data_IF_374379761829
#
_entry.id   IF_374379761829
#
_cell.length_a   1.000
_cell.length_b   1.000
_cell.length_c   1.000
_cell.angle_alpha   90.00
_cell.angle_beta   90.00
_cell.angle_gamma   90.00
#
_symmetry.space_group_name_H-M   'P 1'
#
loop_
_entity.id
_entity.type
_entity.pdbx_description
1 polymer ?
#
# COMPACT_ATOMS: atom_id res chain seq x y z
N UNK A 1 7.78 -21.80 -25.49
CA UNK A 1 8.73 -21.74 -24.26
C UNK A 1 7.41 -22.18 -22.87
N UNK A 2 7.67 -23.27 -22.78
CA UNK A 2 7.28 -23.02 -21.27
C UNK A 2 7.12 -22.60 -19.95
N UNK A 3 6.64 -21.72 -19.76
CA UNK A 3 6.92 -20.99 -18.80
C UNK A 3 6.49 -21.56 -16.92
N UNK A 4 7.60 -21.94 -16.54
CA UNK A 4 7.59 -22.77 -15.26
C UNK A 4 7.51 -21.85 -14.09
N UNK A 5 6.59 -22.30 -13.22
CA UNK A 5 6.97 -21.84 -12.34
C UNK A 5 7.55 -22.56 -11.35
N UNK A 6 7.98 -21.01 -10.60
CA UNK A 6 8.91 -21.08 -9.55
C UNK A 6 8.44 -20.89 -8.21
N UNK A 7 8.45 -22.18 -7.03
CA UNK A 7 7.51 -22.46 -6.13
C UNK A 7 8.75 -22.82 -4.86
N UNK A 8 8.47 -21.86 -3.77
CA UNK A 8 9.54 -21.84 -2.85
C UNK A 8 8.64 -21.98 -1.67
N UNK A 9 8.69 -22.82 -0.87
CA UNK A 9 8.33 -23.12 0.73
C UNK A 9 8.63 -23.68 1.46
N UNK A 10 8.24 -23.17 2.77
CA UNK A 10 8.81 -23.51 4.13
C UNK A 10 10.83 -22.96 4.15
N UNK A 11 11.00 -22.15 3.73
CA UNK A 11 12.74 -21.82 3.58
C UNK A 11 12.82 -20.80 4.79
N UNK A 12 13.84 -21.15 5.19
CA UNK A 12 14.73 -19.94 6.21
C UNK A 12 16.05 -20.08 5.49
N UNK A 13 16.42 -18.61 4.80
CA UNK A 13 17.37 -18.01 4.42
C UNK A 13 18.42 -16.73 5.86
N UNK A 14 18.89 -17.51 5.95
CA UNK A 14 20.14 -16.97 6.69
C UNK A 14 21.02 -15.35 5.93
N UNK A 15 19.85 -14.54 5.24
CA UNK A 15 21.35 -13.74 4.25
C UNK A 15 19.27 -12.94 3.44
N UNK A 16 19.68 -13.19 2.43
CA UNK A 16 19.43 -12.43 0.76
C UNK A 16 18.53 -13.26 0.10
N UNK A 17 16.81 -13.88 0.06
CA UNK A 17 16.62 -14.08 -1.03
C UNK A 17 16.40 -13.44 -1.98
N UNK A 18 17.03 -13.76 -2.85
CA UNK A 18 16.48 -13.43 -4.89
C UNK A 18 15.55 -14.55 -5.45
N UNK A 19 15.03 -14.27 -6.34
CA UNK A 19 14.33 -14.66 -7.12
C UNK A 19 13.94 -13.72 -8.22
N UNK A 20 14.16 -14.14 -9.58
CA UNK A 20 13.84 -13.66 -10.72
C UNK A 20 13.48 -14.86 -12.09
N UNK A 21 12.25 -13.87 -12.47
CA UNK A 21 12.30 -14.88 -13.97
C UNK A 21 11.30 -13.90 -14.79
N UNK A 22 11.20 -14.32 -15.89
CA UNK A 22 11.49 -13.33 -17.14
C UNK A 22 9.81 -13.43 -16.95
N UNK A 23 8.78 -14.85 -17.31
CA UNK A 23 8.04 -15.47 -17.05
C UNK A 23 7.18 -16.22 -16.59
N UNK A 24 7.37 -16.81 -15.81
CA UNK A 24 7.14 -17.88 -14.83
C UNK A 24 6.63 -16.82 -13.39
N UNK A 25 5.37 -17.79 -13.21
CA UNK A 25 4.69 -17.37 -11.91
C UNK A 25 5.99 -17.53 -10.92
N UNK A 26 5.81 -16.68 -9.30
CA UNK A 26 6.53 -16.74 -8.62
C UNK A 26 5.23 -17.06 -7.34
N UNK A 27 5.79 -18.21 -6.78
CA UNK A 27 4.83 -18.44 -5.91
C UNK A 27 6.33 -18.55 -4.33
N UNK A 28 6.02 -17.69 -3.14
CA UNK A 28 6.42 -17.96 -2.27
C UNK A 28 5.65 -18.24 -1.00
N UNK A 29 5.84 -19.27 -0.55
CA UNK A 29 5.01 -19.47 0.91
C UNK A 29 5.70 -19.98 2.20
N UNK A 30 5.93 -19.52 3.22
CA UNK A 30 6.25 -19.42 4.48
C UNK A 30 7.85 -19.54 4.07
N UNK A 31 8.15 -18.20 4.26
CA UNK A 31 9.16 -17.92 3.40
C UNK A 31 9.74 -16.67 4.83
N UNK A 32 11.04 -17.45 5.28
CA UNK A 32 12.29 -16.23 6.46
C UNK A 32 13.04 -16.36 5.43
N UNK A 33 13.49 -14.94 5.45
CA UNK A 33 14.67 -14.40 4.92
C UNK A 33 15.58 -13.43 5.90
N UNK A 34 16.55 -13.54 6.92
CA UNK A 34 17.01 -12.51 8.12
C UNK A 34 17.19 -10.56 7.32
N UNK A 35 17.68 -10.98 6.04
CA UNK A 35 17.55 -9.33 5.13
C UNK A 35 16.85 -9.19 4.43
N UNK A 36 16.72 -9.84 3.32
CA UNK A 36 16.30 -9.31 1.84
C UNK A 36 15.41 -10.18 1.55
N UNK A 37 14.34 -10.03 1.10
CA UNK A 37 13.20 -11.33 0.08
C UNK A 37 12.54 -10.62 -1.06
N UNK A 38 13.61 -10.09 -2.38
CA UNK A 38 13.16 -10.04 -3.30
C UNK A 38 12.56 -10.73 -4.39
N UNK A 39 11.26 -10.72 -4.79
CA UNK A 39 10.60 -11.39 -6.25
C UNK A 39 10.26 -10.44 -7.20
N UNK A 40 11.20 -10.93 -8.67
CA UNK A 40 11.02 -10.41 -9.80
C UNK A 40 10.27 -10.83 -11.21
N UNK A 41 9.31 -10.63 -11.93
CA UNK A 41 9.19 -10.91 -12.97
C UNK A 41 8.55 -10.20 -14.13
N UNK A 42 9.24 -10.50 -15.24
CA UNK A 42 8.30 -9.55 -16.05
C UNK A 42 7.12 -9.75 -16.65
N UNK A 43 6.56 -10.71 -17.14
CA UNK A 43 5.32 -11.32 -16.94
C UNK A 43 4.35 -12.55 -16.43
N UNK A 44 5.43 -12.74 -15.32
CA UNK A 44 4.96 -13.97 -14.58
C UNK A 44 4.24 -12.67 -12.93
N UNK A 45 2.90 -13.62 -12.36
CA UNK A 45 2.15 -13.22 -11.23
C UNK A 45 3.10 -13.52 -10.20
N UNK A 46 3.48 -12.51 -9.30
CA UNK A 46 4.16 -12.86 -7.67
C UNK A 46 3.36 -13.25 -6.79
N UNK A 47 3.40 -14.23 -6.03
CA UNK A 47 2.40 -14.47 -5.02
C UNK A 47 3.22 -14.76 -4.00
N UNK A 48 3.14 -13.89 -2.48
CA UNK A 48 3.61 -14.07 -1.49
C UNK A 48 2.71 -14.43 -0.27
N UNK A 49 3.09 -15.45 0.28
CA UNK A 49 2.18 -16.01 1.48
C UNK A 49 3.01 -16.43 2.71
N UNK A 50 2.66 -15.11 4.05
CA UNK A 50 3.79 -15.56 5.03
C UNK A 50 5.40 -15.48 5.25
N UNK A 51 5.49 -14.53 4.44
CA UNK A 51 6.88 -13.74 4.41
C UNK A 51 7.13 -12.92 5.60
N UNK A 52 8.48 -13.26 5.82
CA UNK A 52 9.12 -12.47 6.91
C UNK A 52 10.77 -12.04 6.30
N UNK A 53 10.77 -10.71 6.23
CA UNK A 53 12.00 -10.50 6.14
C UNK A 53 12.32 -8.82 7.02
N UNK A 54 13.81 -8.34 6.71
CA UNK A 54 14.07 -6.87 6.91
C UNK A 54 13.06 -5.78 5.79
N UNK A 55 13.38 -6.55 4.38
CA UNK A 55 13.07 -6.15 3.33
C UNK A 55 12.29 -7.22 2.62
N UNK A 56 11.01 -6.71 2.05
CA UNK A 56 10.49 -7.29 1.31
C UNK A 56 10.02 -6.73 -0.11
N UNK A 57 10.20 -7.04 -1.12
CA UNK A 57 10.14 -6.44 -2.43
C UNK A 57 9.82 -7.44 -3.62
N UNK A 58 8.44 -7.13 -3.87
CA UNK A 58 7.94 -7.63 -5.37
C UNK A 58 7.37 -6.98 -6.39
N UNK A 59 7.92 -7.22 -7.43
CA UNK A 59 7.90 -6.27 -8.57
C UNK A 59 7.69 -7.28 -10.05
N UNK A 60 7.01 -6.91 -10.78
CA UNK A 60 6.05 -7.54 -12.14
C UNK A 60 5.47 -6.39 -13.25
N UNK A 61 6.02 -6.27 -14.45
CA UNK A 61 5.56 -5.25 -15.24
C UNK A 61 3.79 -5.41 -15.60
N UNK A 62 3.71 -6.97 -16.00
CA UNK A 62 2.40 -7.07 -16.61
C UNK A 62 1.59 -8.02 -15.98
N UNK A 63 1.91 -8.51 -15.05
CA UNK A 63 1.32 -9.58 -14.18
C UNK A 63 0.82 -8.86 -12.81
N UNK A 64 -0.13 -9.84 -11.78
CA UNK A 64 -0.71 -9.07 -10.44
C UNK A 64 0.02 -9.70 -9.58
N UNK A 65 0.27 -8.78 -8.56
CA UNK A 65 0.88 -9.04 -7.19
C UNK A 65 0.20 -8.78 -5.95
N UNK A 66 0.59 -10.37 -5.67
CA UNK A 66 -0.72 -10.73 -4.64
C UNK A 66 0.55 -11.13 -3.12
N UNK A 67 -0.36 -9.66 -2.05
CA UNK A 67 0.72 -10.75 -1.05
C UNK A 67 0.11 -10.79 0.38
N UNK A 68 0.05 -11.30 1.20
CA UNK A 68 -0.70 -12.37 2.07
C UNK A 68 -0.12 -12.70 3.59
N UNK A 69 -0.23 -12.11 4.71
CA UNK A 69 0.72 -12.22 5.85
C UNK A 69 2.13 -11.90 5.59
N UNK A 70 1.83 -10.79 5.53
CA UNK A 70 3.29 -10.20 5.26
C UNK A 70 3.84 -9.11 6.32
N UNK A 71 5.35 -9.75 7.34
CA UNK A 71 5.55 -8.53 7.73
C UNK A 71 7.34 -8.25 7.83
N UNK A 72 7.43 -7.03 7.92
CA UNK A 72 8.89 -6.86 7.61
C UNK A 72 8.88 -5.31 8.35
N UNK A 73 10.46 -4.62 7.58
CA UNK A 73 10.02 -3.18 8.38
C UNK A 73 9.72 -2.50 7.11
N UNK A 74 10.28 -2.57 5.55
CA UNK A 74 10.22 -2.09 4.70
C UNK A 74 9.47 -3.05 3.09
N UNK A 75 8.26 -2.86 2.59
CA UNK A 75 7.34 -3.54 1.56
C UNK A 75 7.54 -2.81 0.55
N UNK A 76 7.99 -2.78 -0.44
CA UNK A 76 7.74 -2.75 -2.02
C UNK A 76 6.88 -3.37 -3.07
N UNK A 77 6.11 -2.95 -3.48
CA UNK A 77 5.14 -3.40 -4.57
C UNK A 77 5.01 -2.91 -5.36
N UNK A 78 5.34 -3.08 -6.65
CA UNK A 78 5.64 -2.27 -7.96
C UNK A 78 5.22 -3.41 -8.98
N UNK A 79 4.34 -2.43 -9.49
CA UNK A 79 3.68 -3.46 -11.39
C UNK A 79 2.86 -2.39 -11.98
N UNK A 80 3.56 -2.51 -13.28
CA UNK A 80 2.80 -1.11 -14.35
C UNK A 80 1.46 -1.36 -14.83
N UNK A 81 1.01 -2.69 -15.21
CA UNK A 81 -0.43 -2.90 -15.95
C UNK A 81 -1.05 -3.48 -15.08
N UNK A 82 -1.06 -4.38 -13.97
CA UNK A 82 -2.01 -5.27 -12.97
C UNK A 82 -1.69 -4.97 -11.78
N UNK A 83 -2.69 -5.64 -11.17
CA UNK A 83 -3.41 -5.32 -9.86
C UNK A 83 -2.23 -5.21 -8.76
N UNK A 84 -2.19 -5.07 -7.72
CA UNK A 84 -1.65 -5.10 -6.25
C UNK A 84 -2.66 -5.38 -5.29
N UNK A 85 -2.93 -6.44 -4.79
CA UNK A 85 -3.57 -6.83 -3.49
C UNK A 85 -2.60 -7.34 -2.35
N UNK A 86 -3.31 -6.54 -1.23
CA UNK A 86 -2.34 -6.78 0.20
C UNK A 86 -3.21 -7.54 0.85
N UNK A 87 -2.89 -8.35 1.69
CA UNK A 87 -3.75 -8.53 3.18
C UNK A 87 -3.29 -8.53 4.26
N UNK A 88 -3.22 -8.37 5.42
CA UNK A 88 -2.35 -8.70 6.64
C UNK A 88 -0.98 -7.93 6.27
N UNK A 89 -0.52 -7.00 6.11
CA UNK A 89 0.40 -6.61 6.23
C UNK A 89 1.03 -5.90 7.10
N UNK A 90 2.37 -6.21 7.89
CA UNK A 90 2.65 -5.40 9.22
C UNK A 90 3.94 -4.75 8.11
N UNK A 91 4.18 -3.48 8.78
CA UNK A 91 5.65 -3.22 8.11
C UNK A 91 5.92 -1.40 8.84
N UNK A 92 6.77 -1.22 8.71
CA UNK A 92 7.46 0.56 8.95
C UNK A 92 7.35 1.27 7.84
N UNK A 93 7.14 0.78 6.81
CA UNK A 93 7.36 1.53 5.64
C UNK A 93 6.88 0.17 4.26
N UNK A 94 5.52 0.99 3.85
CA UNK A 94 4.84 0.01 2.32
C UNK A 94 5.17 1.07 1.11
N UNK A 95 5.33 1.05 0.08
CA UNK A 95 5.54 1.53 -0.95
C UNK A 95 4.91 0.24 -2.06
N UNK A 96 3.56 0.82 -2.17
CA UNK A 96 2.52 0.18 -3.28
C UNK A 96 1.99 1.25 -4.68
N UNK A 97 2.87 0.74 -5.77
CA UNK A 97 3.09 1.48 -7.03
C UNK A 97 2.78 0.93 -8.20
N UNK A 98 1.69 1.53 -9.06
CA UNK A 98 1.26 0.89 -10.34
C UNK A 98 1.03 2.07 -11.51
N UNK A 99 0.86 2.24 -12.27
CA UNK A 99 0.38 2.85 -13.51
C UNK A 99 -1.00 2.60 -13.74
N UNK A 100 -1.36 1.10 -14.36
CA UNK A 100 -2.54 1.17 -14.61
C UNK A 100 -3.77 0.20 -13.52
N UNK A 101 -3.03 -0.80 -12.64
CA UNK A 101 -3.57 -1.85 -12.16
C UNK A 101 -3.99 -0.90 -10.82
N UNK A 102 -5.20 -1.63 -10.29
CA UNK A 102 -5.81 -1.22 -8.72
C UNK A 102 -5.03 -1.67 -7.65
N UNK A 103 -5.01 -0.34 -6.50
CA UNK A 103 -4.35 -1.03 -5.38
C UNK A 103 -5.44 -1.09 -4.29
N UNK A 104 -4.96 -2.35 -3.77
CA UNK A 104 -6.43 -2.67 -2.40
C UNK A 104 -5.27 -3.43 -1.48
N UNK A 105 -6.16 -3.22 -0.21
CA UNK A 105 -6.06 -4.05 0.59
C UNK A 105 -5.98 -3.64 2.47
N UNK A 106 -5.63 -4.45 2.94
CA UNK A 106 -5.19 -3.79 4.74
C UNK A 106 -3.42 -3.92 4.55
N UNK A 107 -3.27 -2.97 5.79
CA UNK A 107 -2.02 -2.73 6.04
C UNK A 107 -2.34 -2.36 7.58
N UNK A 108 -1.46 -3.15 8.69
CA UNK A 108 -0.72 -2.16 9.89
C UNK A 108 0.35 -1.49 9.57
N UNK A 109 0.66 -0.12 9.57
CA UNK A 109 1.98 0.59 9.70
C UNK A 109 2.40 1.29 10.34
N UNK A 110 3.64 1.62 10.45
CA UNK A 110 4.42 2.36 11.56
C UNK A 110 4.79 3.66 11.01
N UNK A 111 5.43 3.40 10.04
CA UNK A 111 6.05 5.34 10.08
C UNK A 111 5.47 5.86 8.82
N UNK A 112 6.01 4.98 7.68
CA UNK A 112 5.39 5.35 6.14
C UNK A 112 4.68 4.71 5.46
N UNK A 113 3.45 5.39 4.67
CA UNK A 113 2.73 4.62 3.83
C UNK A 113 2.42 5.28 2.53
N UNK A 114 2.92 4.66 1.18
CA UNK A 114 2.57 5.24 -0.57
C UNK A 114 2.01 4.59 -0.95
N UNK A 115 0.77 4.60 -1.49
CA UNK A 115 0.52 4.02 -2.02
C UNK A 115 -0.30 5.03 -3.88
N UNK A 116 0.39 4.23 -4.81
CA UNK A 116 0.31 5.53 -6.08
C UNK A 116 0.18 4.86 -7.25
N UNK A 117 -1.10 4.95 -8.11
CA UNK A 117 -1.44 4.99 -9.58
C UNK A 117 -1.75 5.75 -10.51
N UNK A 118 -1.44 6.27 -11.58
CA UNK A 118 -2.32 6.69 -12.33
C UNK A 118 -3.77 6.44 -13.08
N UNK A 119 -4.02 5.04 -13.50
CA UNK A 119 -5.69 4.76 -14.14
C UNK A 119 -6.07 3.45 -12.64
N UNK A 120 -5.46 2.99 -12.23
CA UNK A 120 -6.48 1.93 -11.48
C UNK A 120 -7.14 3.22 -10.28
N UNK A 121 -8.12 2.35 -9.42
CA UNK A 121 -8.52 2.65 -8.16
C UNK A 121 -7.48 2.38 -7.21
N UNK A 122 -7.31 3.19 -5.87
CA UNK A 122 -6.90 3.03 -4.66
C UNK A 122 -8.16 2.66 -3.71
N UNK A 123 -7.75 1.69 -3.03
CA UNK A 123 -8.93 1.23 -1.64
C UNK A 123 -8.01 0.60 -0.64
N UNK A 124 -7.49 1.22 0.17
CA UNK A 124 -6.76 0.99 1.10
C UNK A 124 -7.77 1.04 2.72
N UNK A 125 -7.21 0.18 3.35
CA UNK A 125 -7.20 0.05 5.23
C UNK A 125 -6.39 0.14 5.92
N UNK A 126 -5.49 1.16 6.75
CA UNK A 126 -4.70 1.38 7.27
C UNK A 126 -4.86 1.61 8.94
N UNK A 127 -4.07 0.70 9.46
CA UNK A 127 -4.56 0.22 11.23
C UNK A 127 -2.71 1.19 11.46
N UNK A 128 -3.24 2.13 12.71
CA UNK A 128 -1.92 2.50 13.26
C UNK A 128 -1.31 1.39 14.36
N UNK A 129 0.12 1.41 14.28
CA UNK A 129 0.40 1.06 16.00
C UNK A 129 0.84 1.70 16.56
N UNK A 130 1.06 2.01 17.83
CA UNK A 130 1.80 2.84 18.97
C UNK A 130 3.11 3.84 18.47
N UNK A 131 3.44 4.49 18.24
CA UNK A 131 4.83 5.25 17.75
C UNK A 131 5.08 6.34 18.52
N UNK A 132 6.20 6.69 18.90
CA UNK A 132 6.70 8.15 19.19
C UNK A 132 7.02 9.57 18.49
N UNK A 133 6.79 9.43 16.74
CA UNK A 133 6.63 10.14 15.67
C UNK A 133 6.29 10.27 14.86
N UNK A 134 6.25 11.20 13.91
CA UNK A 134 5.32 11.71 12.87
C UNK A 134 4.75 10.54 11.91
N UNK A 135 3.72 10.11 11.63
CA UNK A 135 3.09 9.07 10.28
C UNK A 135 3.22 10.03 9.14
N UNK A 136 3.46 8.93 8.27
CA UNK A 136 3.26 9.88 7.02
C UNK A 136 2.57 8.46 6.13
N UNK A 137 1.32 9.44 5.60
CA UNK A 137 0.48 8.59 4.89
C UNK A 137 -0.06 9.09 3.55
N UNK A 138 0.10 8.64 2.28
CA UNK A 138 -0.11 9.30 1.16
C UNK A 138 -0.65 8.11 0.12
N UNK A 139 -2.17 8.70 -0.47
CA UNK A 139 -2.69 7.61 -1.41
C UNK A 139 -3.12 8.41 -2.64
N UNK A 140 -3.16 8.00 -3.53
CA UNK A 140 -3.46 9.02 -4.52
C UNK A 140 -3.30 8.30 -6.19
N UNK A 141 -4.15 8.23 -6.88
CA UNK A 141 -4.29 8.04 -8.18
C UNK A 141 -4.64 9.71 -8.98
N UNK A 142 -4.22 9.17 -10.34
CA UNK A 142 -4.60 10.68 -11.25
C UNK A 142 -6.15 10.15 -11.66
N UNK A 143 -6.52 9.32 -12.43
CA UNK A 143 -7.80 9.28 -13.48
C UNK A 143 -8.82 8.30 -12.40
N UNK A 144 -8.87 7.51 -11.43
CA UNK A 144 -9.93 6.59 -10.78
C UNK A 144 -9.90 7.01 -8.85
N UNK A 145 -11.08 6.03 -8.66
CA UNK A 145 -11.53 6.71 -7.00
C UNK A 145 -9.80 6.16 -6.05
N UNK A 146 -10.02 6.57 -5.09
CA UNK A 146 -8.99 6.90 -4.18
C UNK A 146 -9.96 6.81 -2.58
N UNK A 147 -10.01 5.77 -2.35
CA UNK A 147 -10.73 5.47 -0.77
C UNK A 147 -9.29 4.95 0.30
N UNK A 148 -9.66 6.16 1.33
CA UNK A 148 -8.70 5.74 2.61
C UNK A 148 -9.71 5.72 3.57
N UNK A 149 -9.30 4.27 4.27
CA UNK A 149 -10.14 4.23 5.48
C UNK A 149 -8.58 3.76 6.93
N UNK A 150 -8.60 4.97 7.82
CA UNK A 150 -7.87 4.59 8.74
C UNK A 150 -8.64 4.45 10.41
N UNK A 151 -7.82 3.35 10.99
CA UNK A 151 -8.25 2.82 12.09
C UNK A 151 -6.89 3.19 13.25
N UNK A 152 -7.45 3.64 14.55
CA UNK A 152 -5.88 4.07 15.70
C UNK A 152 -5.08 5.32 14.74
N UNK A 153 -5.72 5.62 14.09
CA UNK A 153 -4.63 6.39 13.53
C UNK A 153 -4.82 8.44 13.48
N UNK A 154 -4.46 9.48 14.19
CA UNK A 154 -5.26 10.21 14.32
C UNK A 154 -3.82 11.16 13.85
N UNK A 155 -3.86 12.51 13.26
CA UNK A 155 -3.30 13.59 12.56
C UNK A 155 -4.01 14.50 11.77
N UNK A 156 -3.61 15.07 10.77
CA UNK A 156 -3.85 16.46 10.13
C UNK A 156 -3.92 15.45 8.63
N UNK A 157 -5.17 15.70 7.88
CA UNK A 157 -5.12 15.23 7.12
C UNK A 157 -5.53 16.50 5.75
N UNK A 158 -5.39 16.51 4.57
CA UNK A 158 -5.66 17.08 3.03
C UNK A 158 -5.99 15.73 2.06
N UNK A 159 -7.47 16.04 1.60
CA UNK A 159 -8.48 14.99 0.81
C UNK A 159 -8.17 16.21 -0.33
N UNK A 160 -8.01 15.88 -1.75
CA UNK A 160 -8.11 16.71 -2.68
C UNK A 160 -8.04 15.73 -4.02
N UNK A 161 -8.66 16.76 -4.73
CA UNK A 161 -9.57 16.31 -6.12
C UNK A 161 -9.28 17.91 -6.95
N UNK A 162 -9.12 17.40 -8.34
CA UNK A 162 -9.27 18.52 -8.74
C UNK A 162 -10.57 18.76 -9.97
N UNK A 163 -11.58 17.53 -10.19
CA UNK A 163 -12.57 17.57 -11.32
C UNK A 163 -13.53 16.85 -10.22
N UNK A 164 -13.40 16.76 -9.22
CA UNK A 164 -14.47 15.57 -8.95
C UNK A 164 -14.61 15.99 -7.24
N UNK A 165 -15.44 15.24 -6.56
CA UNK A 165 -15.36 15.37 -4.90
C UNK A 165 -14.44 14.71 -3.96
N UNK A 166 -14.11 15.82 -2.83
CA UNK A 166 -13.47 15.37 -1.82
C UNK A 166 -14.33 14.96 -0.35
N UNK A 167 -13.99 13.92 -0.55
CA UNK A 167 -15.11 13.56 0.87
C UNK A 167 -14.50 12.82 2.29
N UNK A 168 -15.23 13.30 3.34
CA UNK A 168 -14.47 12.89 4.63
C UNK A 168 -15.60 12.01 5.46
N UNK A 169 -15.38 11.24 6.08
CA UNK A 169 -16.42 9.98 7.18
C UNK A 169 -15.28 9.86 8.55
N UNK A 170 -16.22 10.49 9.37
CA UNK A 170 -15.72 9.87 10.95
C UNK A 170 -16.48 10.50 11.96
N UNK A 171 -15.82 10.26 13.14
CA UNK A 171 -16.69 10.84 14.16
C UNK A 171 -16.64 12.43 14.31
N UNK A 172 -17.77 13.17 14.03
CA UNK A 172 -17.43 14.88 13.89
C UNK A 172 -17.51 15.44 15.06
N UNK A 173 -17.11 14.93 16.20
CA UNK A 173 -16.63 15.38 17.62
C UNK A 173 -14.84 15.64 17.53
N UNK A 174 -14.51 14.56 16.21
CA UNK A 174 -12.62 14.41 16.77
C UNK A 174 -12.45 15.12 14.96
N UNK A 175 -13.64 15.67 14.33
CA UNK A 175 -13.09 16.27 13.11
C UNK A 175 -12.89 17.72 13.24
N UNK A 176 -11.91 18.44 12.73
CA UNK A 176 -11.31 19.95 13.01
C UNK A 176 -11.35 19.91 10.88
N UNK A 177 -12.24 21.11 10.69
CA UNK A 177 -12.15 21.08 9.66
C UNK A 177 -11.50 22.85 9.14
N UNK A 178 -10.49 23.03 8.66
CA UNK A 178 -9.97 24.37 8.24
C UNK A 178 -10.38 24.69 6.86
N UNK A 179 -10.60 23.64 5.95
CA UNK A 179 -10.87 23.75 4.59
C UNK A 179 -12.30 22.82 4.10
N UNK A 180 -13.16 23.44 3.27
CA UNK A 180 -14.48 22.28 3.48
C UNK A 180 -14.80 23.07 2.13
N UNK A 181 -14.25 22.83 0.73
CA UNK A 181 -14.93 22.59 -0.42
C UNK A 181 -15.57 21.51 -1.28
N UNK A 182 -16.33 21.46 -2.34
CA UNK A 182 -16.36 20.11 -2.56
C UNK A 182 -15.56 19.44 -3.72
N UNK A 183 -13.99 20.04 -3.62
CA UNK A 183 -12.87 19.28 -4.24
C UNK A 183 -11.61 19.33 -3.03
N UNK A 184 -12.05 19.97 -2.06
CA UNK A 184 -10.82 19.84 -1.06
C UNK A 184 -11.55 19.98 0.23
N UNK A 185 -10.50 19.07 1.41
CA UNK A 185 -10.89 18.56 2.77
C UNK A 185 -9.82 18.66 3.63
N UNK A 186 -9.51 19.60 4.15
CA UNK A 186 -8.61 20.05 5.09
C UNK A 186 -8.99 20.07 6.49
N UNK A 187 -7.83 19.26 7.38
CA UNK A 187 -8.09 19.85 8.86
C UNK A 187 -7.13 18.53 9.83
N UNK A 188 -7.60 18.26 10.79
CA UNK A 188 -7.24 17.25 11.59
C UNK A 188 -8.43 16.45 12.08
N UNK A 189 -7.65 15.31 12.76
CA UNK A 189 -9.02 14.36 13.57
C UNK A 189 -7.99 14.07 14.47
N UNK A 190 -8.41 14.20 15.56
CA UNK A 190 -7.99 13.70 17.29
C UNK A 190 -6.46 14.84 16.89
N UNK A 191 -5.59 14.21 18.24
CA UNK A 191 -3.98 14.87 17.53
C UNK A 191 -3.40 14.90 16.15
N UNK A 192 -3.41 16.84 15.94
CA UNK A 192 -2.80 16.68 14.38
C UNK A 192 -1.26 16.48 14.61
N UNK A 193 -0.73 16.11 15.53
CA UNK A 193 0.76 16.22 15.69
C UNK A 193 0.89 14.71 15.38
N UNK A 194 0.06 13.36 15.30
CA UNK A 194 0.73 12.00 15.08
C UNK A 194 1.07 11.75 13.63
N UNK A 195 0.33 12.09 13.17
CA UNK A 195 0.54 11.82 11.44
C UNK A 195 0.09 12.97 10.54
N UNK A 196 0.45 13.05 9.19
CA UNK A 196 0.11 13.66 8.04
C UNK A 196 -0.35 12.64 7.12
N UNK A 197 -1.67 12.67 6.43
CA UNK A 197 -2.60 12.05 5.61
C UNK A 197 -2.78 12.98 4.52
N UNK A 198 -2.44 12.12 3.23
CA UNK A 198 -2.80 12.98 1.96
C UNK A 198 -3.33 11.98 1.15
N UNK A 199 -4.55 12.82 0.41
CA UNK A 199 -5.45 11.57 -0.18
C UNK A 199 -5.55 12.49 -1.31
N UNK A 200 -5.59 12.07 -2.53
CA UNK A 200 -5.95 13.00 -3.49
C UNK A 200 -5.78 12.32 -5.01
N UNK A 201 -6.74 12.91 -5.72
CA UNK A 201 -6.80 12.03 -7.12
C UNK A 201 -7.39 13.74 -8.36
N UNK A 202 -6.95 13.44 -9.78
CA UNK A 202 -7.05 14.59 -9.74
C UNK A 202 -8.94 14.41 -10.90
N UNK A 203 -9.44 13.37 -11.21
CA UNK A 203 -10.41 13.03 -12.46
C UNK A 203 -11.55 12.48 -11.41
N UNK A 204 -11.61 11.94 -10.47
CA UNK A 204 -12.59 10.48 -9.82
C UNK A 204 -12.49 11.40 -7.90
N UNK A 205 -13.30 10.75 -7.47
CA UNK A 205 -13.80 10.94 -6.44
C UNK A 205 -12.31 10.53 -5.01
N UNK A 206 -12.30 11.42 -4.02
CA UNK A 206 -11.35 11.62 -3.03
C UNK A 206 -11.94 11.38 -1.83
N UNK A 207 -11.83 10.30 -0.99
CA UNK A 207 -12.45 10.05 0.46
C UNK A 207 -11.64 9.24 1.33
N UNK A 208 -11.38 10.15 2.38
CA UNK A 208 -11.24 9.62 3.50
C UNK A 208 -12.12 9.33 4.52
N UNK A 209 -11.95 8.16 5.24
CA UNK A 209 -12.56 7.67 6.55
C UNK A 209 -11.40 7.11 7.53
N UNK A 210 -12.08 7.35 8.68
CA UNK A 210 -11.53 7.32 10.07
C UNK A 210 -12.65 6.53 10.95
#
# INVERSE_FOLDING_TARGET
MRSGLVQLRNLTIHGALLVSTSNGRINATDVDATSRAAFSSTNGAVSLTRVRAERVTATTNNASIRVADVTAEAVALHTANAPVSMRAITADNLSAITTNGAIRGDARIRSTAIAQTSNGAVTLQISGTPQTDERQITVRSSNNMVELELTDIEGRFDVTTSNSRASIKGDSKLIDLRRSTGTLKSGSFGDASSARISVSTSNAHAMLRF
#
